data_IF_647859990243
#
_entry.id   IF_647859990243
#
_cell.length_a   1.000
_cell.length_b   1.000
_cell.length_c   1.000
_cell.angle_alpha   90.00
_cell.angle_beta   90.00
_cell.angle_gamma   90.00
#
_symmetry.space_group_name_H-M   'P 1'
#
loop_
_entity.id
_entity.type
_entity.pdbx_description
1 polymer ?
#
# COMPACT_ATOMS: atom_id res chain seq x y z
N UNK A 1 -21.15 -22.41 18.78
CA UNK A 1 -22.00 -21.26 19.70
C UNK A 1 -21.51 -20.20 19.91
N UNK A 2 -21.96 -19.22 19.54
CA UNK A 2 -22.25 -18.24 19.79
C UNK A 2 -23.41 -17.19 18.85
N UNK A 3 -23.99 -16.58 19.60
CA UNK A 3 -25.43 -15.98 19.12
C UNK A 3 -25.13 -14.51 19.17
N UNK A 4 -24.76 -13.87 17.40
CA UNK A 4 -24.80 -12.30 17.27
C UNK A 4 -26.44 -12.20 16.51
N UNK A 5 -27.41 -12.46 17.06
CA UNK A 5 -28.58 -11.83 16.49
C UNK A 5 -28.81 -10.03 17.08
N UNK A 6 -28.05 -9.21 16.36
CA UNK A 6 -29.18 -8.10 16.61
C UNK A 6 -30.06 -7.62 16.46
N UNK A 7 -31.01 -7.56 17.39
CA UNK A 7 -32.38 -7.12 16.78
C UNK A 7 -32.20 -5.97 17.14
N UNK A 8 -32.53 -5.34 15.31
CA UNK A 8 -32.73 -3.60 15.60
C UNK A 8 -34.28 -3.71 15.24
N UNK A 9 -35.02 -2.91 16.90
CA UNK A 9 -36.77 -2.63 16.74
C UNK A 9 -36.97 -1.28 16.19
N UNK A 10 -37.61 -1.38 15.02
CA UNK A 10 -38.40 0.10 14.80
C UNK A 10 -39.93 -0.05 15.48
N UNK A 11 -39.89 0.80 15.94
CA UNK A 11 -41.11 1.06 17.09
C UNK A 11 -42.03 1.50 16.08
N UNK A 12 -43.24 1.23 15.15
CA UNK A 12 -44.44 1.62 14.78
C UNK A 12 -45.51 0.60 14.04
N UNK A 13 -45.95 -0.05 14.99
CA UNK A 13 -47.56 -0.55 14.90
C UNK A 13 -47.49 -2.06 15.12
N UNK A 14 -48.58 -2.24 16.13
CA UNK A 14 -48.86 -3.04 16.59
C UNK A 14 -49.05 -4.99 16.21
N UNK A 15 -49.21 -4.62 14.94
CA UNK A 15 -49.23 -5.96 13.79
C UNK A 15 -48.08 -6.22 13.02
N UNK A 16 -47.09 -5.87 13.41
CA UNK A 16 -46.09 -6.01 12.78
C UNK A 16 -44.98 -7.58 13.20
N UNK A 17 -45.01 -8.26 12.60
CA UNK A 17 -44.28 -9.36 12.88
C UNK A 17 -43.08 -9.03 12.88
N UNK A 18 -42.22 -9.71 14.08
CA UNK A 18 -40.66 -9.53 13.85
C UNK A 18 -40.05 -9.79 12.75
N UNK A 19 -39.51 -8.66 12.21
CA UNK A 19 -39.01 -9.71 11.09
C UNK A 19 -37.19 -9.61 11.41
N UNK A 20 -36.90 -10.61 11.77
CA UNK A 20 -35.46 -10.71 12.05
C UNK A 20 -34.65 -10.53 10.94
N UNK A 21 -34.16 -9.63 10.99
CA UNK A 21 -32.69 -9.41 9.66
C UNK A 21 -31.51 -10.05 10.31
N UNK A 22 -31.42 -10.78 9.24
CA UNK A 22 -30.17 -11.49 9.05
C UNK A 22 -28.79 -10.91 8.66
N UNK A 23 -28.29 -10.31 9.97
CA UNK A 23 -26.31 -9.72 9.23
C UNK A 23 -25.61 -10.04 7.39
N UNK A 24 -26.44 -11.90 6.81
CA UNK A 24 -25.91 -11.70 5.53
C UNK A 24 -27.30 -12.33 4.97
N UNK A 25 -27.60 -12.16 3.81
CA UNK A 25 -28.59 -12.86 3.13
C UNK A 25 -27.77 -13.15 1.83
N UNK A 26 -28.22 -14.27 1.23
CA UNK A 26 -27.78 -14.51 -0.03
C UNK A 26 -29.33 -15.18 -0.81
N UNK A 27 -29.04 -14.18 -2.27
CA UNK A 27 -30.20 -13.89 -3.00
C UNK A 27 -30.04 -15.63 -4.30
N UNK A 28 -30.95 -16.75 -3.79
CA UNK A 28 -30.89 -17.87 -4.43
C UNK A 28 -30.98 -17.52 -5.88
N UNK A 29 -31.73 -16.56 -6.54
CA UNK A 29 -31.55 -16.34 -8.07
C UNK A 29 -30.23 -16.09 -8.65
N UNK A 30 -29.65 -15.38 -8.16
CA UNK A 30 -28.59 -14.98 -8.30
C UNK A 30 -27.46 -15.34 -7.29
N UNK A 31 -27.27 -16.12 -6.81
CA UNK A 31 -25.85 -16.32 -5.71
C UNK A 31 -25.24 -15.43 -5.48
N UNK A 32 -26.18 -13.86 -5.50
CA UNK A 32 -25.27 -13.13 -4.54
C UNK A 32 -25.21 -12.76 -3.13
N UNK A 33 -24.05 -13.15 -1.93
CA UNK A 33 -24.44 -12.54 -1.02
C UNK A 33 -24.51 -11.07 -0.27
N UNK A 34 -25.55 -10.63 0.55
CA UNK A 34 -26.01 -9.72 0.91
C UNK A 34 -25.45 -9.23 2.28
N UNK A 35 -24.74 -7.99 2.78
CA UNK A 35 -24.26 -8.12 4.26
C UNK A 35 -25.37 -6.56 4.29
N UNK A 36 -25.62 -6.53 5.55
CA UNK A 36 -26.58 -5.82 6.40
C UNK A 36 -25.87 -4.05 6.77
N UNK A 37 -25.31 -3.21 6.12
CA UNK A 37 -24.70 -2.32 6.83
C UNK A 37 -25.78 -0.85 6.77
N UNK A 38 -26.02 -0.97 7.95
CA UNK A 38 -27.03 0.27 8.81
C UNK A 38 -28.66 -0.48 8.75
N UNK A 39 -29.38 0.37 7.15
CA UNK A 39 -30.41 0.23 7.13
C UNK A 39 -30.36 -0.41 5.47
N UNK A 40 -29.50 -1.11 4.98
CA UNK A 40 -29.23 -1.42 3.78
C UNK A 40 -28.88 -2.75 3.16
N UNK A 41 -29.27 -3.18 2.53
CA UNK A 41 -28.23 -4.47 2.13
C UNK A 41 -27.32 -4.01 0.78
N UNK A 42 -25.80 -4.26 1.11
CA UNK A 42 -24.90 -3.81 0.30
C UNK A 42 -24.60 -5.42 0.08
N UNK A 43 -24.78 -5.51 -1.36
CA UNK A 43 -23.39 -6.49 -1.96
C UNK A 43 -22.41 -7.39 -1.70
N UNK A 44 -22.20 -8.02 -0.74
CA UNK A 44 -21.03 -8.63 0.04
C UNK A 44 -20.18 -8.99 -0.64
N UNK A 45 -19.33 -7.80 -1.12
CA UNK A 45 -17.95 -8.45 -2.43
C UNK A 45 -17.21 -9.34 -1.51
N UNK A 46 -16.97 -10.46 -1.67
CA UNK A 46 -15.33 -10.95 -1.68
C UNK A 46 -14.22 -9.75 -1.68
N UNK A 47 -14.13 -8.26 -1.05
CA UNK A 47 -13.11 -8.52 -1.15
C UNK A 47 -11.96 -9.02 -0.03
N UNK A 48 -11.30 -9.29 -0.74
CA UNK A 48 -10.06 -10.20 0.03
C UNK A 48 -9.57 -8.89 0.08
N UNK A 49 -9.23 -8.54 1.36
CA UNK A 49 -8.71 -7.41 1.81
C UNK A 49 -7.43 -7.33 0.81
N UNK A 50 -7.01 -6.12 0.30
CA UNK A 50 -6.42 -6.21 -0.47
C UNK A 50 -4.83 -5.88 0.73
N UNK A 51 -4.36 -6.72 0.79
CA UNK A 51 -2.89 -6.58 1.69
C UNK A 51 -2.43 -5.34 1.75
N UNK A 52 -2.88 -4.60 2.27
CA UNK A 52 -2.50 -2.88 2.83
C UNK A 52 -1.13 -2.67 2.66
N UNK A 53 -0.58 -3.25 1.14
CA UNK A 53 1.21 -3.17 1.98
C UNK A 53 1.73 -1.53 1.89
N UNK A 54 2.35 -1.59 2.57
CA UNK A 54 2.17 -0.51 3.21
C UNK A 54 3.80 0.33 1.93
N UNK A 55 3.50 1.57 1.40
CA UNK A 55 4.13 2.25 0.79
C UNK A 55 5.24 2.98 0.93
N UNK A 56 6.46 2.59 0.71
CA UNK A 56 7.74 3.37 1.26
C UNK A 56 7.86 4.59 0.84
N UNK A 57 9.00 5.18 1.35
CA UNK A 57 9.37 6.84 0.42
C UNK A 57 9.34 6.66 -0.55
N UNK A 58 9.68 5.65 -1.57
CA UNK A 58 10.40 5.55 -2.80
C UNK A 58 8.73 5.60 -3.53
N UNK A 59 8.13 4.57 -3.24
CA UNK A 59 6.52 4.28 -4.04
C UNK A 59 5.59 5.94 -3.80
N UNK A 60 6.22 6.32 -2.61
CA UNK A 60 5.69 7.70 -2.22
C UNK A 60 5.55 8.65 -3.29
N UNK A 61 7.14 8.75 -3.58
CA UNK A 61 7.61 9.89 -4.71
C UNK A 61 7.66 9.70 -6.02
N UNK A 62 7.23 8.08 -6.71
CA UNK A 62 6.54 7.95 -7.46
C UNK A 62 5.27 8.09 -7.74
N UNK A 63 4.74 7.73 -6.74
CA UNK A 63 3.12 8.25 -6.86
C UNK A 63 2.72 9.86 -6.73
N UNK A 64 3.31 10.47 -6.56
CA UNK A 64 3.78 12.12 -6.62
C UNK A 64 3.70 12.54 -7.75
N UNK A 65 4.53 11.90 -8.57
CA UNK A 65 5.29 11.55 -9.51
C UNK A 65 4.32 11.13 -11.02
N UNK A 66 3.56 10.60 -10.71
CA UNK A 66 2.58 9.74 -11.72
C UNK A 66 1.32 10.98 -11.32
N UNK A 67 0.97 11.34 -10.64
CA UNK A 67 0.04 12.77 -10.53
C UNK A 67 0.35 13.47 -11.20
N UNK A 68 1.48 14.19 -10.98
CA UNK A 68 2.23 15.38 -12.05
C UNK A 68 2.18 15.05 -12.92
N UNK A 69 2.75 14.09 -13.93
CA UNK A 69 3.26 14.51 -15.58
C UNK A 69 2.80 13.22 -15.71
N UNK A 70 2.39 11.95 -15.11
CA UNK A 70 1.62 11.10 -15.96
C UNK A 70 0.10 10.49 -15.26
N UNK A 71 -0.37 11.17 -15.58
CA UNK A 71 -2.23 11.35 -15.22
C UNK A 71 -3.03 10.34 -15.84
N UNK A 72 -2.92 10.06 -16.70
CA UNK A 72 -3.32 8.91 -17.60
C UNK A 72 -3.28 7.76 -16.63
N UNK A 73 -1.77 7.66 -16.77
CA UNK A 73 -1.55 6.30 -15.91
C UNK A 73 -1.69 6.21 -14.92
N UNK A 74 -1.54 7.47 -13.57
CA UNK A 74 -2.27 6.96 -12.27
C UNK A 74 -3.95 7.05 -12.71
N UNK A 75 -4.61 7.43 -13.45
CA UNK A 75 -6.04 7.08 -13.43
C UNK A 75 -5.96 5.73 -13.81
N UNK A 76 -5.40 4.93 -14.51
CA UNK A 76 -5.81 3.35 -15.29
C UNK A 76 -4.98 3.14 -13.86
N UNK A 77 -4.08 2.75 -13.47
CA UNK A 77 -3.53 2.07 -12.27
C UNK A 77 -4.92 2.60 -10.44
N UNK A 78 -5.43 3.38 -10.71
CA UNK A 78 -6.22 3.83 -9.94
C UNK A 78 -8.01 2.86 -10.45
N UNK A 79 -8.49 2.82 -11.03
CA UNK A 79 -9.53 2.61 -11.87
C UNK A 79 -9.52 0.73 -12.34
N UNK A 80 -8.01 0.34 -12.08
CA UNK A 80 -8.11 -1.07 -12.22
C UNK A 80 -7.70 -1.20 -10.35
N UNK A 81 -7.46 -0.68 -9.61
CA UNK A 81 -7.29 -1.17 -7.68
C UNK A 81 -6.02 -1.58 -8.22
N UNK A 82 -4.96 -1.81 -8.87
CA UNK A 82 -3.29 -2.24 -8.68
C UNK A 82 -2.68 -1.31 -8.66
N UNK A 83 -2.83 0.01 -8.22
CA UNK A 83 -2.19 1.19 -7.63
C UNK A 83 -1.16 0.87 -6.72
N UNK A 84 -1.38 0.44 -5.67
CA UNK A 84 -0.73 0.37 -4.26
C UNK A 84 0.04 -0.96 -4.49
N UNK A 85 -0.04 -2.31 -5.42
CA UNK A 85 0.71 -3.58 -5.56
C UNK A 85 1.94 -2.77 -6.53
N UNK A 86 1.39 -1.64 -7.43
CA UNK A 86 2.67 -1.61 -8.38
C UNK A 86 3.11 -0.43 -7.42
N UNK A 87 2.88 0.57 -6.43
CA UNK A 87 3.65 1.22 -5.83
C UNK A 87 4.49 0.43 -4.99
N UNK A 88 4.00 -0.40 -3.97
CA UNK A 88 4.92 -1.35 -3.37
C UNK A 88 6.13 -1.93 -4.40
N UNK A 89 5.90 -2.88 -5.34
CA UNK A 89 6.71 -2.88 -6.31
C UNK A 89 7.79 -1.98 -6.64
N UNK A 90 7.59 -0.72 -7.27
CA UNK A 90 8.00 0.33 -7.71
C UNK A 90 9.37 0.25 -6.39
N UNK A 91 8.84 0.42 -5.23
CA UNK A 91 9.25 0.41 -3.56
C UNK A 91 10.30 -0.22 -3.34
N UNK A 92 10.17 -1.46 -3.88
CA UNK A 92 11.07 -2.89 -3.75
C UNK A 92 12.23 -2.94 -4.58
N UNK A 93 11.87 -2.32 -5.81
CA UNK A 93 12.81 -2.26 -6.64
C UNK A 93 13.50 -0.69 -6.38
N UNK A 94 13.45 -0.05 -5.95
CA UNK A 94 14.04 0.86 -5.11
C UNK A 94 14.88 1.45 -4.58
N UNK A 95 14.72 0.28 -3.48
CA UNK A 95 15.09 0.26 -2.47
C UNK A 95 16.19 -0.69 -2.98
N UNK A 96 16.14 -2.12 -3.05
CA UNK A 96 17.25 -3.40 -3.48
C UNK A 96 17.97 -2.41 -4.90
N UNK A 97 17.96 -1.42 -5.76
CA UNK A 97 18.73 -0.85 -6.23
C UNK A 97 19.38 0.30 -5.42
N UNK A 98 19.13 0.64 -4.56
CA UNK A 98 19.99 1.94 -3.41
C UNK A 98 21.10 1.03 -2.73
N UNK A 99 20.18 -0.27 -2.08
CA UNK A 99 21.29 -0.80 -1.33
C UNK A 99 22.60 -1.34 -2.24
N UNK A 100 22.28 -1.62 -3.44
CA UNK A 100 23.18 -2.10 -4.44
C UNK A 100 24.11 -1.10 -4.27
N UNK A 101 23.52 -0.03 -5.05
CA UNK A 101 24.48 1.22 -5.30
C UNK A 101 25.13 2.23 -4.36
N UNK A 102 25.10 2.21 -3.07
CA UNK A 102 25.59 2.11 -1.79
C UNK A 102 26.55 1.33 -2.14
N UNK A 103 26.33 -0.33 -1.47
CA UNK A 103 27.81 -1.30 -1.02
C UNK A 103 28.87 -1.22 -2.43
N UNK A 104 28.40 -0.83 -3.76
CA UNK A 104 29.26 -0.85 -4.59
C UNK A 104 30.00 0.39 -4.60
N UNK A 105 29.47 1.47 -4.39
CA UNK A 105 30.11 3.12 -4.12
C UNK A 105 31.34 2.52 -2.82
N UNK A 106 30.63 2.77 -1.87
CA UNK A 106 31.50 2.01 -0.65
C UNK A 106 32.52 1.46 -0.72
N UNK A 107 32.46 -0.05 -1.24
CA UNK A 107 33.53 -0.59 -1.63
C UNK A 107 34.61 -0.03 -2.64
N UNK A 108 34.18 0.45 -3.47
CA UNK A 108 35.04 1.00 -4.62
C UNK A 108 35.88 1.97 -3.72
N UNK A 109 35.36 3.03 -3.19
CA UNK A 109 35.74 3.64 -2.63
C UNK A 109 36.70 3.46 -1.01
N UNK A 110 36.59 2.24 -0.87
CA UNK A 110 37.54 1.65 0.23
C UNK A 110 36.88 2.09 1.86
N UNK A 111 35.73 2.06 2.00
CA UNK A 111 34.73 2.93 2.74
C UNK A 111 34.47 1.69 3.37
N UNK A 112 35.57 1.21 4.87
CA UNK A 112 35.55 0.50 5.39
C UNK A 112 35.29 0.54 7.28
N UNK A 113 35.21 -0.60 7.55
CA UNK A 113 34.75 -0.27 9.49
C UNK A 113 36.15 0.33 10.37
N UNK A 114 37.48 -0.13 9.72
CA UNK A 114 38.90 0.26 10.07
C UNK A 114 38.84 1.87 9.68
N UNK A 115 38.20 2.68 8.90
CA UNK A 115 38.02 4.15 8.17
C UNK A 115 37.26 4.62 9.66
N UNK A 116 36.27 3.76 10.34
CA UNK A 116 34.90 4.52 10.79
C UNK A 116 35.55 3.98 12.32
N UNK A 117 36.41 2.81 12.81
CA UNK A 117 36.98 3.35 13.92
C UNK A 117 38.01 4.41 14.15
N UNK A 118 39.04 4.52 12.99
CA UNK A 118 40.04 5.28 12.55
C UNK A 118 39.34 7.20 13.30
N UNK A 119 38.52 7.00 12.11
CA UNK A 119 38.06 8.66 12.13
C UNK A 119 36.33 8.45 11.46
N UNK A 120 35.71 8.86 12.44
CA UNK A 120 33.98 8.18 12.17
C UNK A 120 33.17 9.69 11.23
N UNK A 121 34.17 10.59 11.61
CA UNK A 121 33.51 11.69 10.92
C UNK A 121 33.94 11.63 9.73
N UNK A 122 34.91 11.48 9.35
CA UNK A 122 35.66 11.28 7.20
C UNK A 122 33.79 10.03 7.13
N UNK A 123 34.32 8.95 8.01
CA UNK A 123 33.45 7.71 7.70
C UNK A 123 32.02 8.25 7.33
N UNK A 124 31.25 8.88 8.11
CA UNK A 124 30.12 9.59 7.84
C UNK A 124 30.01 10.43 6.44
N UNK A 125 30.54 11.41 6.32
CA UNK A 125 30.66 12.41 5.09
C UNK A 125 31.02 11.31 4.26
N UNK A 126 32.12 10.37 3.84
CA UNK A 126 32.28 9.82 2.81
C UNK A 126 30.40 8.80 2.03
N UNK A 127 30.30 7.67 3.48
CA UNK A 127 29.03 7.18 3.54
C UNK A 127 27.78 7.82 2.89
N UNK A 128 27.59 9.22 3.59
CA UNK A 128 26.65 10.14 3.24
C UNK A 128 26.72 10.26 1.79
N UNK A 129 27.82 10.88 1.15
CA UNK A 129 28.16 11.09 -0.42
C UNK A 129 27.71 9.91 -1.39
N UNK A 130 27.92 8.65 -1.19
CA UNK A 130 27.92 7.60 -1.62
C UNK A 130 26.40 7.61 -1.85
N UNK A 131 25.80 7.63 -0.47
CA UNK A 131 24.37 7.50 -0.34
C UNK A 131 22.96 8.70 -1.43
N UNK A 132 23.77 9.67 -1.37
CA UNK A 132 23.74 10.90 -2.15
C UNK A 132 23.83 10.21 -3.45
N UNK A 133 24.79 10.17 -3.85
CA UNK A 133 24.67 9.88 -5.30
C UNK A 133 24.03 8.35 -5.70
N UNK A 134 23.69 7.67 -4.76
CA UNK A 134 22.71 6.64 -5.08
C UNK A 134 21.23 6.69 -5.03
N UNK A 135 20.71 7.47 -4.02
CA UNK A 135 19.71 8.35 -4.09
C UNK A 135 19.36 8.65 -5.75
N UNK A 136 19.96 9.96 -6.66
CA UNK A 136 20.37 10.27 -7.40
C UNK A 136 20.04 9.51 -8.77
N UNK A 137 20.95 7.93 -8.41
CA UNK A 137 20.96 7.16 -9.71
C UNK A 137 18.89 6.81 -9.82
N UNK A 138 19.00 6.53 -8.60
CA UNK A 138 17.59 5.75 -8.57
C UNK A 138 16.14 6.52 -8.29
N UNK A 139 16.08 7.86 -8.64
CA UNK A 139 15.54 8.90 -8.96
C UNK A 139 15.30 9.18 -9.96
N UNK A 140 16.29 8.61 -11.04
CA UNK A 140 16.53 9.11 -12.52
C UNK A 140 16.04 7.65 -13.11
N UNK A 141 16.31 6.41 -12.60
CA UNK A 141 16.38 4.81 -13.05
C UNK A 141 14.78 4.55 -13.11
N UNK A 142 14.32 4.65 -11.34
CA UNK A 142 12.86 3.89 -11.76
C UNK A 142 12.02 5.27 -10.54
N UNK A 143 12.57 6.43 -10.34
CA UNK A 143 10.94 7.02 -9.88
C UNK A 143 10.84 8.07 -11.23
N UNK A 144 11.67 8.27 -11.71
CA UNK A 144 10.92 9.48 -12.87
C UNK A 144 11.05 8.94 -13.97
N UNK A 145 10.94 7.19 -14.46
CA UNK A 145 10.51 6.74 -15.75
C UNK A 145 8.62 6.75 -16.12
#
# INVERSE_FOLDING_TARGET
>A
MLWNKECIAHRTNPKLQFVIMERFDTDERTGLKYELVGDYYLVAGEDEPEEDQPIGVWGQRHLRYLKEHRRVRYANLLTSGELNAYLADIDRQAEALFLRLVKQMADAEGITETLKVSDQMEWVRRMNSCRDRASETVYHQVIYT
#
